data_IF_936611310535
#
_entry.id   IF_936611310535
#
_cell.length_a   1.000
_cell.length_b   1.000
_cell.length_c   1.000
_cell.angle_alpha   90.00
_cell.angle_beta   90.00
_cell.angle_gamma   90.00
#
_symmetry.space_group_name_H-M   'P 1'
#
loop_
_entity.id
_entity.type
_entity.pdbx_description
1 polymer ?
2 non-polymer ?
3 non-polymer ?
4 non-polymer ?
5 water ?
#
# COMPACT_ATOMS: atom_id res chain seq x y z
N UNK A 1 18.69 -15.69 -1.90
CA UNK A 1 17.61 -16.24 -1.08
C UNK A 1 16.61 -15.15 -0.69
N UNK A 2 15.40 -15.18 -1.28
CA UNK A 2 14.30 -14.38 -0.76
C UNK A 2 13.85 -14.98 0.58
N UNK A 3 13.51 -14.13 1.54
CA UNK A 3 13.10 -14.63 2.84
C UNK A 3 11.79 -15.40 2.73
N UNK A 4 11.74 -16.57 3.38
CA UNK A 4 10.53 -17.39 3.34
C UNK A 4 9.53 -16.84 4.35
N UNK A 5 8.67 -15.93 3.89
CA UNK A 5 7.81 -15.19 4.78
C UNK A 5 6.42 -15.83 4.88
N UNK A 6 5.63 -15.29 5.80
CA UNK A 6 4.20 -15.55 5.85
C UNK A 6 3.58 -15.16 4.52
N UNK A 7 2.45 -15.78 4.22
CA UNK A 7 1.64 -15.42 3.07
C UNK A 7 0.43 -14.64 3.54
N UNK A 8 -0.37 -14.18 2.58
CA UNK A 8 -1.62 -13.48 2.91
C UNK A 8 -2.54 -14.38 3.72
N UNK A 9 -2.58 -15.68 3.38
CA UNK A 9 -3.43 -16.60 4.15
C UNK A 9 -3.08 -16.62 5.64
N UNK A 10 -1.78 -16.56 5.97
CA UNK A 10 -1.37 -16.65 7.38
C UNK A 10 -1.64 -15.33 8.13
N UNK A 11 -1.49 -14.20 7.45
CA UNK A 11 -1.91 -12.92 8.03
C UNK A 11 -3.40 -12.97 8.39
N UNK A 12 -4.26 -13.51 7.49
CA UNK A 12 -5.67 -13.68 7.82
C UNK A 12 -5.82 -14.41 9.16
N UNK A 13 -5.09 -15.53 9.31
CA UNK A 13 -5.18 -16.32 10.55
C UNK A 13 -4.78 -15.52 11.81
N UNK A 14 -3.66 -14.79 11.77
CA UNK A 14 -3.25 -14.07 12.98
C UNK A 14 -4.20 -12.94 13.34
N UNK A 15 -4.80 -12.29 12.33
CA UNK A 15 -5.82 -11.29 12.62
C UNK A 15 -7.03 -11.92 13.30
N UNK A 16 -7.43 -13.10 12.83
CA UNK A 16 -8.55 -13.77 13.48
C UNK A 16 -8.27 -14.11 14.93
N UNK A 17 -7.00 -14.47 15.22
CA UNK A 17 -6.62 -14.77 16.60
C UNK A 17 -6.65 -13.52 17.49
N UNK A 18 -6.14 -12.39 16.99
CA UNK A 18 -6.21 -11.16 17.77
C UNK A 18 -7.65 -10.82 18.14
N UNK A 19 -8.56 -10.96 17.17
CA UNK A 19 -9.97 -10.67 17.43
C UNK A 19 -10.53 -11.61 18.50
N UNK A 20 -10.26 -12.91 18.36
CA UNK A 20 -10.70 -13.88 19.38
C UNK A 20 -10.20 -13.52 20.78
N UNK A 21 -8.96 -13.04 20.87
CA UNK A 21 -8.31 -12.69 22.13
C UNK A 21 -8.83 -11.41 22.77
N UNK A 22 -9.52 -10.56 22.02
CA UNK A 22 -9.93 -9.24 22.50
C UNK A 22 -8.72 -8.37 22.86
N UNK A 23 -7.67 -8.47 22.04
CA UNK A 23 -6.45 -7.69 22.21
C UNK A 23 -6.62 -6.35 21.49
N UNK A 24 -7.32 -5.41 22.15
CA UNK A 24 -7.70 -4.17 21.49
C UNK A 24 -6.75 -3.02 21.85
N UNK A 25 -6.53 -2.11 20.90
CA UNK A 25 -5.77 -0.91 21.17
C UNK A 25 -6.54 0.31 20.63
N UNK A 26 -6.52 1.40 21.41
CA UNK A 26 -7.33 2.61 21.18
C UNK A 26 -6.74 3.46 20.07
N UNK A 27 -7.50 3.63 18.98
CA UNK A 27 -7.11 4.52 17.86
C UNK A 27 -7.14 5.97 18.31
N UNK A 28 -6.42 6.81 17.57
CA UNK A 28 -6.42 8.26 17.83
C UNK A 28 -7.84 8.83 17.76
N UNK A 29 -8.70 8.27 16.90
CA UNK A 29 -10.10 8.70 16.79
C UNK A 29 -10.97 8.15 17.92
N UNK A 30 -10.40 7.39 18.85
CA UNK A 30 -11.15 6.80 19.94
C UNK A 30 -11.67 5.40 19.71
N UNK A 31 -11.65 4.91 18.45
CA UNK A 31 -12.18 3.62 18.03
C UNK A 31 -11.20 2.48 18.37
N UNK A 32 -11.71 1.27 18.63
CA UNK A 32 -10.86 0.10 18.86
C UNK A 32 -10.24 -0.41 17.55
N UNK A 33 -9.02 -0.96 17.64
CA UNK A 33 -8.45 -1.69 16.52
C UNK A 33 -7.92 -3.02 17.00
N UNK A 34 -7.68 -3.91 16.04
CA UNK A 34 -6.82 -5.06 16.29
C UNK A 34 -5.59 -4.88 15.42
N UNK A 35 -4.47 -5.45 15.87
CA UNK A 35 -3.19 -4.99 15.37
C UNK A 35 -2.15 -6.10 15.37
N UNK A 36 -1.35 -6.14 14.30
CA UNK A 36 -0.10 -6.88 14.32
C UNK A 36 1.02 -5.84 14.26
N UNK A 37 1.91 -5.87 15.25
CA UNK A 37 3.07 -4.97 15.34
C UNK A 37 4.24 -5.65 14.63
N UNK A 38 4.91 -4.92 13.72
CA UNK A 38 6.07 -5.46 13.01
C UNK A 38 5.76 -6.58 12.04
N UNK A 39 4.67 -6.49 11.29
CA UNK A 39 4.26 -7.55 10.36
C UNK A 39 5.17 -7.60 9.13
N UNK A 40 5.42 -8.80 8.60
CA UNK A 40 6.18 -8.94 7.35
C UNK A 40 5.68 -10.16 6.57
N UNK A 41 5.28 -10.01 5.29
CA UNK A 41 4.67 -11.13 4.53
C UNK A 41 4.81 -10.93 3.01
N UNK A 42 4.70 -12.02 2.22
CA UNK A 42 4.70 -11.89 0.73
C UNK A 42 3.28 -11.63 0.24
N UNK A 43 3.12 -10.65 -0.65
CA UNK A 43 1.82 -10.25 -1.19
C UNK A 43 1.49 -11.09 -2.44
N UNK A 44 1.01 -12.32 -2.18
CA UNK A 44 0.73 -13.29 -3.25
C UNK A 44 -0.73 -13.31 -3.68
N UNK A 45 -1.54 -12.41 -3.15
CA UNK A 45 -2.91 -12.21 -3.59
C UNK A 45 -3.14 -10.72 -3.60
N UNK A 46 -4.01 -10.22 -4.47
CA UNK A 46 -4.24 -8.77 -4.57
C UNK A 46 -5.19 -8.18 -3.51
N UNK A 47 -5.66 -8.93 -2.50
CA UNK A 47 -6.47 -8.38 -1.41
C UNK A 47 -6.37 -9.30 -0.20
N UNK A 48 -6.67 -8.78 1.01
CA UNK A 48 -6.67 -9.63 2.20
C UNK A 48 -8.11 -10.02 2.55
N UNK A 49 -8.93 -9.04 2.92
CA UNK A 49 -10.37 -9.24 3.02
C UNK A 49 -11.04 -8.21 2.12
N UNK A 50 -12.27 -8.50 1.70
CA UNK A 50 -13.01 -7.58 0.86
C UNK A 50 -12.95 -7.94 -0.62
N UNK A 51 -13.43 -7.02 -1.43
CA UNK A 51 -13.59 -7.29 -2.85
C UNK A 51 -12.77 -6.30 -3.68
N UNK A 52 -12.52 -6.67 -4.93
CA UNK A 52 -11.79 -5.77 -5.81
C UNK A 52 -12.71 -4.72 -6.40
N UNK A 53 -12.10 -3.63 -6.86
CA UNK A 53 -12.84 -2.56 -7.52
C UNK A 53 -11.93 -1.94 -8.57
N UNK A 54 -11.91 -2.54 -9.77
CA UNK A 54 -11.04 -2.07 -10.84
C UNK A 54 -11.35 -0.63 -11.24
N UNK A 55 -12.63 -0.23 -11.17
CA UNK A 55 -13.02 1.12 -11.57
C UNK A 55 -12.32 2.18 -10.73
N UNK A 56 -12.42 2.03 -9.41
CA UNK A 56 -11.82 2.98 -8.47
C UNK A 56 -10.29 2.97 -8.57
N UNK A 57 -9.70 1.78 -8.60
CA UNK A 57 -8.27 1.69 -8.75
C UNK A 57 -7.81 2.42 -10.00
N UNK A 58 -8.56 2.27 -11.11
CA UNK A 58 -8.17 2.92 -12.36
C UNK A 58 -8.26 4.44 -12.23
N UNK A 59 -9.24 4.94 -11.44
CA UNK A 59 -9.32 6.38 -11.19
C UNK A 59 -8.15 6.85 -10.32
N UNK A 60 -7.76 6.06 -9.31
CA UNK A 60 -6.62 6.49 -8.48
C UNK A 60 -5.33 6.48 -9.30
N UNK A 61 -5.18 5.51 -10.20
CA UNK A 61 -4.00 5.49 -11.05
C UNK A 61 -3.97 6.67 -12.03
N UNK A 62 -5.11 7.05 -12.62
CA UNK A 62 -5.10 8.25 -13.44
C UNK A 62 -4.69 9.49 -12.61
N UNK A 63 -5.16 9.57 -11.34
CA UNK A 63 -4.74 10.69 -10.45
C UNK A 63 -3.24 10.69 -10.18
N UNK A 64 -2.69 9.53 -9.87
CA UNK A 64 -1.25 9.39 -9.71
C UNK A 64 -0.50 9.83 -10.98
N UNK A 65 -1.01 9.43 -12.19
CA UNK A 65 -0.35 9.82 -13.45
C UNK A 65 -0.36 11.33 -13.64
N UNK A 66 -1.38 12.02 -13.13
CA UNK A 66 -1.40 13.48 -13.16
C UNK A 66 -0.39 14.15 -12.18
N UNK A 67 0.04 13.46 -11.10
CA UNK A 67 0.95 13.96 -10.02
C UNK A 67 0.36 15.08 -9.17
N UNK A 68 -0.94 15.32 -9.24
CA UNK A 68 -1.51 16.42 -8.48
C UNK A 68 -1.57 16.18 -6.97
N UNK A 69 -1.24 17.21 -6.17
CA UNK A 69 -1.38 17.12 -4.70
C UNK A 69 -2.75 17.55 -4.16
N UNK A 70 -3.75 17.75 -5.04
CA UNK A 70 -5.06 18.21 -4.62
C UNK A 70 -6.08 17.11 -4.89
N UNK A 71 -6.94 16.85 -3.90
CA UNK A 71 -7.84 15.69 -3.99
C UNK A 71 -8.92 15.87 -5.06
N UNK A 72 -9.33 17.11 -5.37
CA UNK A 72 -10.34 17.30 -6.42
C UNK A 72 -9.91 16.76 -7.80
N UNK A 73 -8.60 16.68 -8.06
CA UNK A 73 -8.19 16.20 -9.39
C UNK A 73 -8.34 14.68 -9.61
N UNK A 74 -8.68 13.91 -8.58
CA UNK A 74 -9.12 12.52 -8.80
C UNK A 74 -10.26 12.50 -9.84
N UNK A 75 -10.23 11.67 -10.92
CA UNK A 75 -11.33 11.67 -11.92
C UNK A 75 -12.69 11.41 -11.29
N UNK A 76 -13.70 12.15 -11.74
CA UNK A 76 -15.04 11.90 -11.18
C UNK A 76 -15.14 12.47 -9.75
N UNK A 77 -16.18 12.03 -9.02
CA UNK A 77 -16.41 12.51 -7.65
C UNK A 77 -15.34 12.00 -6.67
N UNK A 78 -14.67 12.93 -5.96
CA UNK A 78 -13.60 12.55 -5.03
C UNK A 78 -14.14 11.86 -3.77
N UNK A 79 -13.59 10.70 -3.39
CA UNK A 79 -14.04 9.98 -2.17
C UNK A 79 -13.97 10.80 -0.88
N UNK A 80 -14.91 10.50 0.04
CA UNK A 80 -15.02 11.24 1.30
C UNK A 80 -13.76 11.14 2.19
N UNK A 81 -13.08 10.00 2.18
CA UNK A 81 -11.90 9.86 3.04
C UNK A 81 -10.84 10.89 2.67
N UNK A 82 -10.67 11.08 1.35
CA UNK A 82 -9.66 12.03 0.88
C UNK A 82 -10.04 13.44 1.29
N UNK A 83 -11.33 13.75 1.26
CA UNK A 83 -11.79 15.06 1.73
C UNK A 83 -11.50 15.28 3.21
N UNK A 84 -11.64 14.23 4.04
CA UNK A 84 -11.51 14.45 5.49
C UNK A 84 -10.05 14.64 5.93
N UNK A 85 -9.09 14.03 5.24
CA UNK A 85 -7.70 14.26 5.64
C UNK A 85 -7.04 15.48 4.98
N UNK A 86 -7.70 16.16 4.02
CA UNK A 86 -7.07 17.24 3.25
C UNK A 86 -6.99 18.52 4.08
N UNK A 87 -6.08 19.41 3.68
CA UNK A 87 -5.91 20.71 4.34
C UNK A 87 -7.10 21.60 4.03
N UNK A 88 -7.08 22.81 4.62
CA UNK A 88 -8.08 23.84 4.32
C UNK A 88 -8.17 24.18 2.83
N UNK A 89 -7.19 23.81 2.02
CA UNK A 89 -7.18 24.12 0.58
C UNK A 89 -7.29 22.89 -0.31
N UNK A 90 -7.55 21.71 0.24
CA UNK A 90 -7.74 20.54 -0.59
C UNK A 90 -6.48 19.78 -0.82
N UNK A 91 -5.41 20.11 -0.08
CA UNK A 91 -4.08 19.55 -0.30
C UNK A 91 -3.78 18.39 0.63
N UNK A 92 -3.02 17.44 0.11
CA UNK A 92 -2.55 16.29 0.89
C UNK A 92 -1.05 16.12 0.67
N UNK A 93 -0.49 15.10 1.32
CA UNK A 93 0.88 14.68 1.09
C UNK A 93 0.95 13.41 0.23
N UNK A 94 -0.01 12.49 0.36
CA UNK A 94 0.18 11.11 -0.14
C UNK A 94 -0.28 10.88 -1.61
N UNK A 95 0.21 11.67 -2.63
CA UNK A 95 0.04 11.26 -4.04
C UNK A 95 1.29 10.48 -4.42
N UNK A 96 1.13 9.19 -4.64
CA UNK A 96 2.29 8.33 -4.90
C UNK A 96 2.88 8.56 -6.31
N UNK A 97 2.07 9.05 -7.27
CA UNK A 97 2.63 9.45 -8.57
C UNK A 97 3.53 10.67 -8.43
N UNK A 98 3.12 11.64 -7.60
CA UNK A 98 4.03 12.73 -7.24
C UNK A 98 5.27 12.16 -6.57
N UNK A 99 5.08 11.25 -5.59
CA UNK A 99 6.23 10.77 -4.84
C UNK A 99 7.28 10.13 -5.75
N UNK A 100 6.86 9.43 -6.83
CA UNK A 100 7.87 8.75 -7.65
C UNK A 100 8.15 9.41 -9.02
N UNK A 101 7.28 10.26 -9.54
CA UNK A 101 7.48 10.82 -10.87
C UNK A 101 7.76 12.32 -10.87
N UNK A 102 7.58 13.03 -9.73
CA UNK A 102 7.83 14.46 -9.69
C UNK A 102 9.31 14.78 -9.49
N UNK A 103 9.79 15.81 -10.18
CA UNK A 103 11.11 16.36 -9.85
C UNK A 103 11.18 16.90 -8.42
N UNK A 104 10.06 17.34 -7.85
CA UNK A 104 10.06 17.93 -6.49
C UNK A 104 10.33 16.93 -5.36
N UNK A 105 10.14 15.63 -5.60
CA UNK A 105 10.60 14.60 -4.67
C UNK A 105 11.84 13.85 -5.19
N UNK A 106 12.63 14.50 -6.06
CA UNK A 106 13.97 14.06 -6.45
C UNK A 106 13.94 12.81 -7.39
N UNK A 107 12.93 12.75 -8.28
CA UNK A 107 12.87 11.82 -9.44
C UNK A 107 13.15 10.37 -9.05
N UNK A 108 12.32 9.83 -8.15
CA UNK A 108 12.63 8.52 -7.57
C UNK A 108 12.59 7.40 -8.63
N UNK A 109 11.54 7.37 -9.47
CA UNK A 109 11.42 6.32 -10.52
C UNK A 109 12.58 6.39 -11.52
N UNK A 110 12.82 7.55 -12.08
CA UNK A 110 13.86 7.67 -13.11
C UNK A 110 15.23 7.32 -12.54
N UNK A 111 15.49 7.69 -11.24
CA UNK A 111 16.82 7.42 -10.65
C UNK A 111 16.96 5.96 -10.26
N UNK A 112 15.91 5.35 -9.77
CA UNK A 112 15.95 3.91 -9.57
C UNK A 112 16.12 3.18 -10.92
N UNK A 113 15.41 3.62 -11.99
CA UNK A 113 15.59 2.97 -13.31
C UNK A 113 17.02 3.13 -13.85
N UNK A 114 17.64 4.28 -13.64
CA UNK A 114 18.99 4.48 -14.10
C UNK A 114 19.99 3.64 -13.29
N UNK A 115 19.79 3.56 -11.95
CA UNK A 115 20.65 2.75 -11.10
C UNK A 115 20.62 1.28 -11.51
N UNK A 116 19.42 0.72 -11.71
CA UNK A 116 19.32 -0.69 -12.10
C UNK A 116 19.68 -0.95 -13.58
N UNK A 117 19.45 0.01 -14.48
CA UNK A 117 19.95 -0.17 -15.84
C UNK A 117 21.47 -0.21 -15.89
N UNK A 118 22.13 0.51 -14.96
CA UNK A 118 23.60 0.54 -14.93
C UNK A 118 24.20 -0.60 -14.11
N UNK A 119 23.59 -0.94 -12.97
CA UNK A 119 24.08 -2.05 -12.15
C UNK A 119 22.90 -2.90 -11.73
N UNK A 120 22.56 -3.92 -12.52
CA UNK A 120 21.40 -4.76 -12.16
C UNK A 120 21.46 -5.35 -10.74
N UNK A 121 22.65 -5.55 -10.15
CA UNK A 121 22.80 -6.17 -8.82
C UNK A 121 22.71 -5.21 -7.62
N UNK A 122 22.41 -3.93 -7.84
CA UNK A 122 22.60 -2.92 -6.80
C UNK A 122 21.66 -3.12 -5.59
N UNK A 123 22.13 -2.67 -4.39
CA UNK A 123 21.28 -2.60 -3.19
C UNK A 123 20.74 -1.20 -2.94
N UNK A 124 21.05 -0.25 -3.81
CA UNK A 124 20.65 1.15 -3.75
C UNK A 124 19.52 1.46 -4.72
N UNK A 125 18.80 0.46 -5.22
CA UNK A 125 17.66 0.80 -6.08
C UNK A 125 16.41 0.95 -5.22
N UNK A 126 16.02 2.19 -4.92
CA UNK A 126 15.01 2.42 -3.89
C UNK A 126 14.23 3.66 -4.31
N UNK A 127 12.97 3.70 -3.94
CA UNK A 127 12.13 4.88 -4.15
C UNK A 127 11.70 5.31 -2.75
N UNK A 128 12.16 6.50 -2.31
CA UNK A 128 11.95 6.99 -0.92
C UNK A 128 10.74 7.89 -0.98
N UNK A 129 9.66 7.49 -0.28
CA UNK A 129 8.40 8.23 -0.34
C UNK A 129 8.35 9.33 0.74
N UNK A 130 8.66 9.00 2.01
CA UNK A 130 8.54 9.90 3.18
C UNK A 130 9.81 10.78 3.30
N UNK A 131 9.85 11.65 4.34
CA UNK A 131 10.93 12.62 4.49
C UNK A 131 11.03 13.08 5.97
N UNK A 132 12.22 13.48 6.45
CA UNK A 132 12.35 13.87 7.88
C UNK A 132 11.43 15.00 8.34
N UNK A 133 11.15 15.94 7.42
CA UNK A 133 10.31 17.10 7.77
C UNK A 133 8.83 16.69 7.98
N UNK A 134 8.51 15.45 7.67
CA UNK A 134 7.18 14.94 8.01
C UNK A 134 6.84 15.14 9.49
N UNK A 135 7.85 15.28 10.42
CA UNK A 135 7.52 15.48 11.86
C UNK A 135 6.74 16.76 12.06
N UNK A 136 6.83 17.66 11.09
CA UNK A 136 6.12 18.93 11.07
C UNK A 136 5.15 19.06 9.90
N UNK A 137 5.35 18.32 8.78
CA UNK A 137 4.55 18.52 7.55
C UNK A 137 3.23 17.78 7.60
N UNK A 138 3.11 16.79 8.51
CA UNK A 138 1.93 15.91 8.54
C UNK A 138 0.65 16.71 8.79
N UNK A 139 0.74 17.86 9.50
CA UNK A 139 -0.49 18.62 9.81
C UNK A 139 -0.44 20.04 9.25
N UNK A 140 0.25 20.21 8.10
CA UNK A 140 0.35 21.53 7.47
C UNK A 140 -1.03 22.02 7.07
N UNK A 141 -1.32 23.27 7.43
CA UNK A 141 -2.59 23.89 7.09
C UNK A 141 -3.77 23.05 7.57
N UNK A 142 -3.54 22.26 8.64
CA UNK A 142 -4.64 21.53 9.24
C UNK A 142 -4.96 20.20 8.56
N UNK A 143 -4.14 19.73 7.62
CA UNK A 143 -4.34 18.39 7.08
C UNK A 143 -3.99 17.36 8.16
N UNK A 144 -4.25 16.10 7.86
CA UNK A 144 -3.88 15.02 8.83
C UNK A 144 -3.42 13.88 7.97
N UNK A 145 -2.14 13.96 7.53
CA UNK A 145 -1.67 13.03 6.51
C UNK A 145 -0.18 12.85 6.76
N UNK A 146 0.15 12.03 7.77
CA UNK A 146 1.54 11.58 8.00
C UNK A 146 1.79 10.41 7.03
N UNK A 147 2.72 10.57 6.08
CA UNK A 147 2.89 9.57 5.02
C UNK A 147 2.99 8.16 5.59
N UNK A 148 2.24 7.23 4.98
CA UNK A 148 2.17 5.84 5.46
C UNK A 148 3.21 4.93 4.83
N UNK A 149 3.55 5.17 3.55
CA UNK A 149 4.59 4.41 2.85
C UNK A 149 5.91 5.10 3.14
N UNK A 150 6.88 4.36 3.71
CA UNK A 150 8.19 4.96 4.01
C UNK A 150 9.07 4.83 2.80
N UNK A 151 9.36 3.59 2.37
CA UNK A 151 10.27 3.36 1.21
C UNK A 151 9.80 2.13 0.41
N UNK A 152 10.25 2.01 -0.88
CA UNK A 152 10.11 0.75 -1.66
C UNK A 152 11.44 0.45 -2.35
N UNK A 153 12.00 -0.72 -2.07
CA UNK A 153 13.29 -1.11 -2.61
C UNK A 153 13.08 -2.15 -3.74
N UNK A 154 13.89 -2.09 -4.81
CA UNK A 154 13.80 -3.06 -5.94
C UNK A 154 15.10 -3.83 -6.08
N UNK A 155 15.01 -5.17 -6.12
CA UNK A 155 16.19 -6.02 -6.17
C UNK A 155 16.03 -7.02 -7.33
N UNK A 156 16.94 -7.00 -8.30
CA UNK A 156 16.87 -7.89 -9.47
C UNK A 156 17.74 -9.11 -9.18
N UNK A 157 17.14 -10.29 -9.12
CA UNK A 157 17.88 -11.52 -8.86
C UNK A 157 17.32 -12.60 -9.80
N UNK A 158 18.21 -13.26 -10.54
CA UNK A 158 17.84 -14.37 -11.45
C UNK A 158 16.80 -13.90 -12.48
N UNK A 159 17.04 -12.73 -13.04
CA UNK A 159 16.23 -12.12 -14.10
C UNK A 159 14.79 -11.83 -13.66
N UNK A 160 14.50 -11.78 -12.33
CA UNK A 160 13.22 -11.32 -11.79
C UNK A 160 13.40 -10.11 -10.88
N UNK A 161 12.49 -9.18 -10.99
CA UNK A 161 12.58 -7.95 -10.21
C UNK A 161 11.65 -8.08 -9.01
N UNK A 162 12.21 -8.07 -7.78
CA UNK A 162 11.47 -8.15 -6.51
C UNK A 162 11.33 -6.78 -5.85
N UNK A 163 10.20 -6.53 -5.19
CA UNK A 163 10.00 -5.26 -4.48
C UNK A 163 9.83 -5.45 -2.95
N UNK A 164 10.48 -4.61 -2.14
CA UNK A 164 10.36 -4.67 -0.67
C UNK A 164 9.71 -3.35 -0.21
N UNK A 165 8.47 -3.43 0.29
CA UNK A 165 7.63 -2.25 0.60
C UNK A 165 7.70 -2.03 2.11
N UNK A 166 8.05 -0.83 2.56
CA UNK A 166 8.06 -0.57 4.01
C UNK A 166 7.10 0.53 4.38
N UNK A 167 6.15 0.17 5.25
CA UNK A 167 5.06 1.07 5.62
C UNK A 167 5.03 1.23 7.14
N UNK A 168 4.66 2.42 7.58
CA UNK A 168 4.54 2.72 8.99
C UNK A 168 3.23 2.16 9.53
N UNK A 169 2.21 2.15 8.68
CA UNK A 169 0.82 1.99 9.06
C UNK A 169 0.03 1.55 7.80
N UNK A 170 -0.83 0.53 7.93
CA UNK A 170 -1.61 0.08 6.76
C UNK A 170 -2.89 -0.56 7.26
N UNK A 171 -3.99 -0.09 6.70
CA UNK A 171 -5.31 -0.65 6.88
C UNK A 171 -5.45 -1.90 6.01
N UNK A 172 -5.79 -3.00 6.64
CA UNK A 172 -5.87 -4.32 5.96
C UNK A 172 -6.91 -4.35 4.82
N UNK A 173 -7.98 -3.58 4.92
CA UNK A 173 -9.11 -3.81 4.00
C UNK A 173 -9.03 -2.92 2.76
N UNK A 174 -9.07 -1.61 2.94
CA UNK A 174 -8.97 -0.76 1.75
C UNK A 174 -7.52 -0.44 1.39
N UNK A 175 -6.73 -0.07 2.41
CA UNK A 175 -5.36 0.37 2.16
C UNK A 175 -4.55 -0.67 1.41
N UNK A 176 -4.53 -1.91 1.91
CA UNK A 176 -3.74 -2.94 1.26
C UNK A 176 -4.17 -3.18 -0.20
N UNK A 177 -5.48 -3.28 -0.49
CA UNK A 177 -5.91 -3.57 -1.86
C UNK A 177 -5.48 -2.46 -2.84
N UNK A 178 -5.71 -1.18 -2.46
CA UNK A 178 -5.35 -0.09 -3.38
C UNK A 178 -3.84 0.00 -3.55
N UNK A 179 -3.11 -0.11 -2.41
CA UNK A 179 -1.67 0.05 -2.40
C UNK A 179 -0.99 -1.10 -3.16
N UNK A 180 -1.54 -2.31 -3.06
CA UNK A 180 -1.00 -3.42 -3.85
C UNK A 180 -1.17 -3.18 -5.36
N UNK A 181 -2.38 -2.82 -5.82
CA UNK A 181 -2.56 -2.56 -7.27
C UNK A 181 -1.54 -1.58 -7.79
N UNK A 182 -1.28 -0.53 -7.01
CA UNK A 182 -0.31 0.48 -7.40
C UNK A 182 1.10 -0.10 -7.47
N UNK A 183 1.55 -0.77 -6.40
CA UNK A 183 2.89 -1.35 -6.40
C UNK A 183 3.08 -2.34 -7.57
N UNK A 184 2.05 -3.12 -7.92
CA UNK A 184 2.19 -4.07 -9.05
C UNK A 184 2.29 -3.34 -10.40
N UNK A 185 1.53 -2.24 -10.56
CA UNK A 185 1.60 -1.46 -11.81
C UNK A 185 3.00 -0.90 -12.00
N UNK A 186 3.57 -0.34 -10.91
CA UNK A 186 4.92 0.25 -10.99
C UNK A 186 5.95 -0.83 -11.33
N UNK A 187 5.88 -1.96 -10.64
CA UNK A 187 6.77 -3.07 -10.96
C UNK A 187 6.70 -3.48 -12.44
N UNK A 188 5.48 -3.69 -12.99
CA UNK A 188 5.35 -4.09 -14.41
C UNK A 188 5.92 -3.03 -15.37
N UNK A 189 5.64 -1.75 -15.09
CA UNK A 189 6.21 -0.68 -15.91
C UNK A 189 7.73 -0.71 -15.88
N UNK A 190 8.33 -0.83 -14.69
CA UNK A 190 9.79 -0.89 -14.57
C UNK A 190 10.35 -2.08 -15.38
N UNK A 191 9.70 -3.24 -15.30
CA UNK A 191 10.14 -4.41 -16.08
C UNK A 191 10.12 -4.09 -17.59
N UNK A 192 9.04 -3.48 -18.04
CA UNK A 192 8.86 -3.22 -19.47
C UNK A 192 9.85 -2.17 -19.99
N UNK A 193 10.13 -1.15 -19.16
CA UNK A 193 11.07 -0.11 -19.52
C UNK A 193 12.49 -0.67 -19.59
N UNK A 194 12.88 -1.47 -18.58
CA UNK A 194 14.17 -2.12 -18.66
C UNK A 194 14.27 -3.00 -19.93
N UNK A 195 13.21 -3.73 -20.28
CA UNK A 195 13.31 -4.64 -21.44
C UNK A 195 13.36 -3.89 -22.78
N UNK A 196 12.65 -2.78 -22.90
CA UNK A 196 12.70 -2.03 -24.15
C UNK A 196 14.07 -1.38 -24.33
N UNK A 197 14.80 -1.17 -23.22
CA UNK A 197 16.15 -0.63 -23.32
C UNK A 197 17.15 -1.58 -23.92
N UNK A 198 16.96 -2.90 -23.75
CA UNK A 198 17.91 -3.90 -24.24
C UNK A 198 17.17 -5.22 -24.41
N UNK A 199 17.00 -5.67 -25.66
CA UNK A 199 16.20 -6.86 -25.92
C UNK A 199 16.87 -8.16 -25.50
N UNK A 200 18.09 -8.13 -24.95
CA UNK A 200 18.70 -9.31 -24.33
C UNK A 200 18.39 -9.45 -22.83
N UNK A 201 17.92 -8.39 -22.15
CA UNK A 201 17.67 -8.51 -20.70
C UNK A 201 16.63 -9.58 -20.39
N UNK A 202 15.51 -9.55 -21.11
CA UNK A 202 14.37 -10.46 -20.91
C UNK A 202 13.96 -10.59 -19.44
N UNK A 203 13.88 -9.48 -18.72
CA UNK A 203 13.44 -9.54 -17.33
C UNK A 203 11.93 -9.85 -17.23
N UNK A 204 11.52 -10.33 -16.04
CA UNK A 204 10.13 -10.57 -15.68
C UNK A 204 9.88 -10.08 -14.25
N UNK A 205 8.61 -9.85 -13.92
CA UNK A 205 8.21 -9.44 -12.57
C UNK A 205 8.42 -10.57 -11.56
N UNK A 206 8.91 -10.23 -10.35
CA UNK A 206 9.18 -11.19 -9.28
C UNK A 206 8.17 -11.01 -8.15
N UNK A 207 8.60 -11.11 -6.87
CA UNK A 207 7.72 -11.04 -5.69
C UNK A 207 7.65 -9.65 -5.08
N UNK A 208 6.52 -9.35 -4.43
CA UNK A 208 6.36 -8.12 -3.64
C UNK A 208 6.27 -8.50 -2.14
N UNK A 209 7.23 -8.01 -1.33
CA UNK A 209 7.32 -8.29 0.13
C UNK A 209 6.81 -7.05 0.90
N UNK A 210 5.89 -7.27 1.84
CA UNK A 210 5.15 -6.21 2.54
C UNK A 210 5.60 -6.15 4.01
N UNK A 211 6.09 -4.99 4.50
CA UNK A 211 6.54 -4.85 5.89
C UNK A 211 5.80 -3.68 6.54
N UNK A 212 5.21 -3.84 7.74
CA UNK A 212 4.33 -2.80 8.31
C UNK A 212 4.56 -2.65 9.84
N UNK A 213 4.73 -1.41 10.34
CA UNK A 213 4.87 -1.22 11.80
C UNK A 213 3.60 -1.55 12.58
N UNK A 214 2.45 -0.97 12.17
CA UNK A 214 1.12 -1.31 12.67
C UNK A 214 0.24 -1.72 11.48
N UNK A 215 -0.09 -3.00 11.39
CA UNK A 215 -1.02 -3.49 10.36
C UNK A 215 -2.31 -3.75 11.09
N UNK A 216 -3.37 -3.02 10.72
CA UNK A 216 -4.51 -3.03 11.61
C UNK A 216 -5.85 -3.13 10.87
N UNK A 217 -6.83 -3.60 11.62
CA UNK A 217 -8.23 -3.58 11.20
C UNK A 217 -9.02 -2.70 12.16
N UNK A 218 -9.76 -1.75 11.58
CA UNK A 218 -10.68 -0.89 12.31
C UNK A 218 -11.91 -1.66 12.72
N UNK A 219 -12.50 -1.28 13.87
CA UNK A 219 -13.61 -2.05 14.39
C UNK A 219 -14.80 -2.11 13.41
N UNK A 220 -14.89 -1.16 12.47
CA UNK A 220 -15.96 -1.13 11.45
C UNK A 220 -15.80 -2.21 10.39
N UNK A 221 -14.66 -2.88 10.35
CA UNK A 221 -14.46 -4.02 9.47
C UNK A 221 -14.29 -5.31 10.25
N UNK A 222 -14.51 -5.31 11.59
CA UNK A 222 -14.35 -6.56 12.34
C UNK A 222 -15.25 -7.65 11.74
N UNK A 223 -16.42 -7.27 11.18
CA UNK A 223 -17.34 -8.26 10.59
C UNK A 223 -16.65 -9.09 9.50
N UNK A 224 -15.80 -8.48 8.66
CA UNK A 224 -15.20 -9.30 7.60
C UNK A 224 -14.29 -10.36 8.21
N UNK A 225 -13.51 -9.98 9.23
CA UNK A 225 -12.62 -10.93 9.91
C UNK A 225 -13.43 -12.06 10.52
N UNK A 226 -14.48 -11.70 11.26
CA UNK A 226 -15.31 -12.68 11.91
C UNK A 226 -15.93 -13.61 10.88
N UNK A 227 -16.42 -13.05 9.76
CA UNK A 227 -17.07 -13.92 8.79
C UNK A 227 -16.06 -14.86 8.18
N UNK A 228 -14.86 -14.36 7.88
CA UNK A 228 -13.86 -15.25 7.32
C UNK A 228 -13.44 -16.28 8.36
N UNK A 229 -13.36 -15.86 9.64
CA UNK A 229 -13.05 -16.79 10.73
C UNK A 229 -14.05 -17.93 10.77
N UNK A 230 -15.31 -17.66 10.42
CA UNK A 230 -16.33 -18.68 10.53
C UNK A 230 -16.50 -19.52 9.26
N UNK A 231 -16.13 -19.01 8.08
CA UNK A 231 -16.60 -19.62 6.82
C UNK A 231 -15.52 -19.79 5.75
N UNK A 232 -14.39 -19.08 5.84
CA UNK A 232 -13.40 -19.10 4.78
C UNK A 232 -13.69 -18.20 3.60
N UNK A 233 -14.85 -17.54 3.55
CA UNK A 233 -15.13 -16.58 2.48
C UNK A 233 -14.47 -15.25 2.81
N UNK A 234 -13.73 -14.70 1.84
CA UNK A 234 -12.95 -13.50 2.09
C UNK A 234 -13.75 -12.22 1.90
N UNK A 235 -14.99 -12.34 1.47
CA UNK A 235 -15.86 -11.19 1.26
C UNK A 235 -17.29 -11.59 1.57
N UNK A 236 -18.04 -10.65 2.14
CA UNK A 236 -19.49 -10.74 2.27
C UNK A 236 -20.01 -9.31 2.31
N UNK A 237 -21.19 -9.08 1.76
CA UNK A 237 -21.77 -7.74 1.82
C UNK A 237 -22.21 -7.45 3.25
N UNK A 238 -22.06 -6.19 3.67
CA UNK A 238 -22.43 -5.84 5.04
C UNK A 238 -23.90 -6.15 5.30
N UNK A 239 -24.75 -6.05 4.26
CA UNK A 239 -26.17 -6.35 4.42
C UNK A 239 -26.40 -7.81 4.75
N UNK A 240 -25.58 -8.71 4.21
CA UNK A 240 -25.79 -10.14 4.38
C UNK A 240 -25.15 -10.71 5.65
N UNK A 241 -24.13 -10.05 6.20
CA UNK A 241 -23.46 -10.54 7.40
C UNK A 241 -24.43 -10.67 8.57
N UNK A 242 -24.43 -11.85 9.21
CA UNK A 242 -25.07 -12.10 10.50
C UNK A 242 -23.97 -12.48 11.50
N UNK A 243 -24.00 -11.87 12.67
CA UNK A 243 -22.96 -12.07 13.66
C UNK A 243 -22.89 -10.91 14.61
N UNK A 244 -22.01 -11.06 15.61
CA UNK A 244 -21.91 -10.08 16.69
C UNK A 244 -21.55 -8.68 16.19
N UNK A 245 -20.51 -8.54 15.38
CA UNK A 245 -19.96 -7.23 15.05
C UNK A 245 -20.78 -6.41 14.05
N UNK A 246 -22.11 -6.42 14.18
CA UNK A 246 -23.01 -5.61 13.33
C UNK A 246 -22.82 -4.10 13.55
X LIG B 1 -2.02 7.13 11.22
X LIG B 1 -1.33 5.76 11.24
X LIG B 1 -1.29 8.20 10.46
X LIG B 1 -2.70 7.50 12.51
X LIG B 1 -3.46 6.78 10.16
X LIG B 1 -3.22 6.69 8.78
X LIG B 1 -4.33 5.63 8.28
X LIG B 1 -4.52 5.59 6.81
X LIG B 1 -3.94 4.18 8.69
X LIG B 1 -5.17 3.48 9.00
X LIG B 1 -3.27 3.63 7.39
X LIG B 1 -4.26 4.31 6.34
X LIG B 1 -3.60 4.48 5.02
X LIG B 1 -3.14 3.29 4.35
X LIG B 1 -3.28 2.15 4.79
X LIG B 1 -2.55 3.50 3.08
X LIG B 1 -2.35 4.77 2.49
X LIG B 1 -1.77 4.80 1.38
X LIG B 1 -2.86 5.93 3.24
X LIG B 1 -2.70 7.29 2.63
X LIG B 1 -3.47 5.76 4.46
X LIG C 1 -13.34 17.64 -3.77
X LIG D 1 -12.62 14.68 -8.52
#
# INVERSE_FOLDING_TARGET
MISDSMTVEEIRLHLGLALKEKDFVVDKTGVKTIEIIGASFVADEPFIFGALNDEYIQRELEWYKSKSLFVKDIPGETPKIWQQVASSKGEINSNYGWAIWSEDNYAQYDMCLAELGQNPDSRRGIMIYTRPSMQFDYNKDGMSDFMCTNTVQYLIRDKKINAVVNMRSNDVVFGFRNNYAWQKYVLDKLVSDLNAGDSTRQYKAGSIIWNVGSLHVYSRHFYLVDHWWKTGETHISKKDYVGKYALEHHHHHHHH
TMP P O1P O2P O3P O5' C5' C4' O4' C3' O3' C2' C1' N1 C2 O2 N3 C4 O4 C5 C5M C6
IOD I
NA NA
#
